data_IF_826157849013
#
_entry.id   IF_826157849013
#
_cell.length_a   1.000
_cell.length_b   1.000
_cell.length_c   1.000
_cell.angle_alpha   90.00
_cell.angle_beta   90.00
_cell.angle_gamma   90.00
#
_symmetry.space_group_name_H-M   'P 1'
#
loop_
_entity.id
_entity.type
_entity.pdbx_description
1 polymer ?
#
# COMPACT_ATOMS: atom_id res chain seq x y z
N UNK A 1 9.90 -27.76 9.66
CA UNK A 1 10.12 -26.60 10.21
C UNK A 1 8.33 -26.15 10.38
N UNK A 2 8.51 -25.14 11.40
CA UNK A 2 6.81 -24.72 11.86
C UNK A 2 6.20 -24.58 10.54
N UNK A 3 4.90 -24.45 10.89
CA UNK A 3 3.70 -24.29 9.66
C UNK A 3 3.00 -23.05 9.78
N UNK A 4 2.83 -22.19 9.28
CA UNK A 4 2.23 -20.80 8.92
C UNK A 4 1.31 -20.91 8.03
N UNK A 5 -0.65 -20.72 8.53
CA UNK A 5 -1.13 -20.68 7.49
C UNK A 5 -1.60 -19.00 6.91
N UNK A 6 -1.18 -18.86 6.28
CA UNK A 6 -1.37 -17.29 5.47
C UNK A 6 -3.05 -17.40 4.86
N UNK A 7 -3.31 -16.92 4.94
CA UNK A 7 -5.00 -16.41 4.30
C UNK A 7 -4.53 -15.35 3.98
N UNK A 8 -4.88 -14.94 2.51
CA UNK A 8 -4.79 -13.87 1.72
C UNK A 8 -5.59 -14.01 0.46
N UNK A 9 -6.62 -13.21 -0.08
CA UNK A 9 -7.35 -12.98 -1.08
C UNK A 9 -6.68 -12.31 -2.31
N UNK A 10 -5.24 -11.26 -2.19
CA UNK A 10 -4.50 -11.06 -3.15
C UNK A 10 -3.37 -11.76 -3.31
N UNK A 11 -3.42 -12.66 -4.40
CA UNK A 11 -2.29 -13.62 -4.33
C UNK A 11 -1.58 -13.60 -5.65
N UNK A 12 -0.74 -13.19 -6.81
CA UNK A 12 0.03 -14.05 -8.27
C UNK A 12 -1.21 -14.38 -8.95
N UNK A 13 -1.84 -14.60 -10.03
CA UNK A 13 -1.20 -12.83 -10.79
C UNK A 13 -1.85 -11.80 -10.41
N UNK A 14 -2.14 -11.17 -9.16
CA UNK A 14 -2.49 -10.41 -8.90
C UNK A 14 -1.86 -9.16 -8.52
N UNK A 15 -1.97 -8.08 -8.97
CA UNK A 15 -0.92 -6.61 -9.06
C UNK A 15 -0.96 -5.69 -7.85
N UNK A 16 -0.20 -4.59 -7.73
CA UNK A 16 -0.50 -3.77 -6.79
C UNK A 16 0.32 -4.00 -5.41
N UNK A 17 0.15 -3.09 -4.25
CA UNK A 17 1.00 -3.50 -3.03
C UNK A 17 0.67 -4.10 -2.59
N UNK A 18 -0.71 -4.13 -2.67
CA UNK A 18 -1.09 -5.36 -1.58
C UNK A 18 -1.17 -6.69 -1.92
N UNK A 19 -0.60 -6.99 -2.85
CA UNK A 19 -0.08 -8.78 -3.35
C UNK A 19 1.35 -8.89 -2.70
N UNK A 20 1.85 -7.83 -2.96
CA UNK A 20 3.64 -7.64 -2.73
C UNK A 20 4.01 -8.17 -1.40
N UNK A 21 3.27 -7.85 -0.05
CA UNK A 21 3.18 -8.02 1.22
C UNK A 21 3.38 -8.80 1.55
N UNK A 22 2.06 -9.68 1.00
CA UNK A 22 2.11 -11.28 1.94
C UNK A 22 2.84 -12.00 0.89
N UNK A 23 3.23 -11.77 -0.18
CA UNK A 23 4.08 -13.01 -1.48
C UNK A 23 5.43 -12.75 -0.50
N UNK A 24 6.22 -11.66 -0.36
CA UNK A 24 7.42 -11.46 0.23
C UNK A 24 7.29 -11.85 2.02
N UNK A 25 6.67 -12.03 2.51
CA UNK A 25 6.38 -12.64 3.64
C UNK A 25 6.42 -14.17 3.17
N UNK A 26 5.86 -15.00 2.18
CA UNK A 26 5.91 -16.45 1.46
C UNK A 26 7.16 -16.50 1.34
N UNK A 27 8.14 -15.49 0.61
CA UNK A 27 9.45 -15.61 -0.09
C UNK A 27 10.51 -15.46 0.85
N UNK A 28 10.00 -15.47 2.03
CA UNK A 28 11.31 -15.24 3.21
C UNK A 28 10.90 -16.05 4.41
N UNK A 29 9.97 -16.26 4.57
CA UNK A 29 9.56 -17.04 6.01
C UNK A 29 10.72 -18.86 6.09
N UNK A 30 10.92 -19.00 5.03
CA UNK A 30 11.59 -20.49 5.06
C UNK A 30 12.94 -19.93 5.57
N UNK A 31 13.77 -18.96 5.27
CA UNK A 31 14.78 -18.30 5.78
C UNK A 31 14.78 -18.40 7.78
N UNK A 32 13.23 -18.12 7.77
CA UNK A 32 13.36 -17.86 9.93
C UNK A 32 12.74 -18.97 10.29
N UNK A 33 12.44 -20.14 9.54
CA UNK A 33 12.46 -21.60 9.89
C UNK A 33 11.06 -21.83 10.22
N UNK A 34 10.44 -21.27 9.33
CA UNK A 34 8.60 -20.98 9.01
C UNK A 34 8.14 -21.65 7.66
N UNK A 35 7.31 -22.96 7.32
CA UNK A 35 7.00 -23.28 6.63
C UNK A 35 5.32 -22.69 6.25
N UNK A 36 5.86 -21.57 4.96
CA UNK A 36 3.99 -20.89 4.68
C UNK A 36 2.94 -22.20 3.61
N UNK A 37 2.48 -21.95 4.13
CA UNK A 37 0.86 -22.80 3.77
C UNK A 37 -0.17 -21.47 3.36
N UNK A 38 -0.70 -21.43 1.88
CA UNK A 38 -1.67 -20.39 1.58
C UNK A 38 -2.96 -20.75 1.20
N UNK A 39 -3.50 -19.77 1.54
CA UNK A 39 -5.36 -20.35 1.03
C UNK A 39 -5.48 -19.11 0.63
N UNK A 40 -5.88 -19.26 -0.82
CA UNK A 40 -6.52 -18.00 -1.52
C UNK A 40 -7.89 -18.29 -2.42
N UNK A 41 -7.98 -17.39 -3.16
CA UNK A 41 -9.44 -17.37 -4.02
C UNK A 41 -9.17 -18.36 -5.03
N UNK A 42 -9.78 -18.98 -5.42
CA UNK A 42 -9.73 -19.76 -6.71
C UNK A 42 -10.19 -18.91 -8.03
N UNK A 43 -11.00 -18.33 -8.26
CA UNK A 43 -11.25 -17.46 -9.17
C UNK A 43 -11.66 -15.97 -8.70
N UNK A 44 -10.55 -15.25 -8.09
CA UNK A 44 -10.70 -13.77 -7.80
C UNK A 44 -10.93 -13.02 -9.06
N UNK A 45 -11.46 -11.85 -8.60
CA UNK A 45 -11.70 -10.84 -9.79
C UNK A 45 -10.75 -9.23 -9.41
N UNK A 46 -9.41 -9.68 -9.61
CA UNK A 46 -8.10 -8.94 -9.55
C UNK A 46 -8.54 -7.20 -10.40
N UNK A 47 -8.30 -6.20 -9.81
CA UNK A 47 -8.13 -4.85 -10.63
C UNK A 47 -7.03 -4.76 -11.40
N UNK A 48 -5.94 -5.65 -10.82
CA UNK A 48 -4.60 -5.24 -12.01
C UNK A 48 -4.01 -6.74 -11.93
N UNK A 49 -3.56 -6.95 -12.87
CA UNK A 49 -2.86 -8.56 -12.83
C UNK A 49 -1.48 -8.16 -13.28
N UNK A 50 -0.37 -8.60 -12.55
CA UNK A 50 0.98 -8.42 -12.89
C UNK A 50 1.09 -9.92 -12.78
N UNK A 51 1.70 -10.69 -13.97
CA UNK A 51 1.69 -12.00 -13.84
C UNK A 51 3.77 -12.33 -13.47
N UNK A 52 4.49 -11.19 -13.85
CA UNK A 52 5.74 -11.25 -12.99
C UNK A 52 5.85 -11.70 -11.68
N UNK A 53 4.20 -11.57 -10.88
CA UNK A 53 4.41 -12.08 -9.26
C UNK A 53 4.59 -13.31 -9.52
N UNK A 54 3.92 -14.10 -10.81
CA UNK A 54 4.12 -15.70 -10.34
C UNK A 54 5.98 -15.79 -10.06
N UNK A 55 6.60 -15.72 -10.83
CA UNK A 55 8.01 -16.01 -10.82
C UNK A 55 8.59 -16.02 -9.52
N UNK A 56 7.83 -14.72 -8.59
CA UNK A 56 8.30 -14.48 -6.94
C UNK A 56 7.96 -15.95 -6.25
N UNK A 57 6.88 -16.54 -6.48
CA UNK A 57 6.49 -17.75 -5.44
C UNK A 57 7.60 -18.32 -5.51
N UNK A 58 8.03 -18.92 -4.36
CA UNK A 58 9.00 -20.20 -4.27
C UNK A 58 8.33 -21.14 -4.41
N UNK A 59 9.16 -21.99 -4.48
CA UNK A 59 9.22 -23.76 -5.27
C UNK A 59 8.40 -24.45 -4.27
N UNK A 60 7.47 -25.31 -4.38
CA UNK A 60 6.82 -26.33 -3.37
C UNK A 60 5.84 -25.75 -2.56
N UNK A 61 5.51 -24.22 -2.49
CA UNK A 61 4.41 -23.55 -1.68
C UNK A 61 2.99 -24.70 -1.97
N UNK A 62 3.03 -24.56 -0.35
CA UNK A 62 1.66 -25.39 -0.51
C UNK A 62 0.50 -24.63 -0.82
N UNK A 63 -0.17 -24.09 -1.84
CA UNK A 63 -0.93 -23.29 -1.70
C UNK A 63 -2.91 -24.01 -2.27
N UNK A 64 -3.44 -23.42 -1.49
CA UNK A 64 -5.09 -24.26 -1.46
C UNK A 64 -6.06 -23.04 -2.10
N UNK A 65 -6.41 -22.69 -3.31
CA UNK A 65 -7.81 -22.55 -4.06
C UNK A 65 -8.93 -22.62 -3.67
N UNK A 66 -10.21 -21.38 -2.77
CA UNK A 66 -10.93 -21.98 -2.01
C UNK A 66 -12.24 -20.66 -3.35
N UNK A 67 -13.19 -21.92 -4.00
CA UNK A 67 -13.99 -20.94 -4.48
C UNK A 67 -14.60 -19.65 -4.19
N UNK A 68 -14.90 -18.53 -4.76
CA UNK A 68 -15.54 -17.15 -4.49
C UNK A 68 -16.57 -17.01 -5.06
N UNK A 69 -17.89 -16.31 -4.39
CA UNK A 69 -18.78 -15.68 -4.93
C UNK A 69 -18.99 -13.61 -4.59
N UNK A 70 -18.59 -13.20 -6.11
CA UNK A 70 -18.50 -11.98 -5.54
C UNK A 70 -19.38 -11.39 -6.53
N UNK A 71 -20.30 -10.29 -5.75
CA UNK A 71 -21.51 -10.05 -5.78
C UNK A 71 -21.39 -8.84 -7.06
N UNK A 72 -20.10 -8.43 -7.25
CA UNK A 72 -19.93 -7.31 -8.19
C UNK A 72 -19.79 -8.08 -9.72
N UNK A 73 -19.60 -8.98 -9.61
CA UNK A 73 -19.56 -9.71 -11.57
C UNK A 73 -21.19 -9.92 -11.67
N UNK A 74 -21.86 -10.13 -10.93
CA UNK A 74 -23.40 -10.17 -11.20
C UNK A 74 -23.69 -8.68 -11.24
N UNK A 75 -23.57 -7.61 -10.75
CA UNK A 75 -24.06 -6.82 -10.89
C UNK A 75 -23.31 -5.90 -12.21
N UNK A 76 -22.27 -6.64 -12.56
CA UNK A 76 -21.96 -5.88 -14.06
C UNK A 76 -22.42 -6.54 -14.88
N UNK A 77 -22.79 -7.29 -14.66
CA UNK A 77 -23.54 -8.41 -15.94
C UNK A 77 -24.81 -8.03 -16.18
N UNK A 78 -25.23 -7.51 -14.70
CA UNK A 78 -26.63 -7.07 -14.99
C UNK A 78 -26.63 -5.69 -15.65
N UNK A 79 -25.68 -4.82 -15.42
CA UNK A 79 -26.00 -3.25 -15.66
C UNK A 79 -25.09 -2.85 -17.13
N UNK A 80 -24.74 -4.25 -18.06
CA UNK A 80 -24.15 -4.28 -19.05
C UNK A 80 -22.51 -3.37 -18.95
N UNK A 81 -21.68 -3.06 -18.11
CA UNK A 81 -20.96 -2.45 -17.47
C UNK A 81 -19.73 -3.23 -18.02
N UNK A 82 -18.69 -3.03 -19.09
CA UNK A 82 -17.48 -3.52 -18.90
C UNK A 82 -16.72 -4.04 -18.22
N UNK A 83 -16.10 -5.22 -18.26
CA UNK A 83 -14.79 -5.55 -17.08
C UNK A 83 -14.34 -4.84 -16.38
N UNK A 84 -13.43 -4.20 -17.59
CA UNK A 84 -12.47 -3.30 -17.17
C UNK A 84 -12.36 -1.92 -16.30
N UNK A 85 -13.84 -1.43 -16.00
CA UNK A 85 -13.35 -0.39 -14.82
C UNK A 85 -13.38 -0.76 -13.86
N UNK A 86 -12.34 -0.30 -13.20
CA UNK A 86 -12.55 -0.62 -11.46
C UNK A 86 -13.50 0.37 -10.49
N UNK A 87 -13.86 0.08 -9.50
CA UNK A 87 -14.61 0.39 -8.65
C UNK A 87 -13.91 1.45 -7.86
N UNK A 88 -12.95 1.53 -8.13
CA UNK A 88 -12.31 2.59 -7.12
C UNK A 88 -11.70 3.76 -8.18
N UNK A 89 -12.04 3.59 -9.45
CA UNK A 89 -12.12 4.55 -10.20
C UNK A 89 -13.30 5.67 -10.42
N UNK A 90 -15.07 4.98 -9.76
CA UNK A 90 -15.81 5.86 -9.07
C UNK A 90 -15.58 6.29 -7.73
N UNK A 91 -14.42 5.89 -6.98
CA UNK A 91 -14.65 6.73 -5.98
C UNK A 91 -12.82 7.72 -6.19
N UNK A 92 -12.39 7.59 -6.88
CA UNK A 92 -11.47 9.13 -7.07
C UNK A 92 -11.71 9.85 -7.67
N UNK A 93 -13.04 9.42 -9.08
CA UNK A 93 -13.43 10.70 -10.15
C UNK A 93 -14.57 11.36 -9.22
N UNK A 94 -13.73 12.19 -8.65
CA UNK A 94 -14.57 13.60 -7.78
C UNK A 94 -15.27 14.44 -8.35
N UNK A 95 -14.66 14.78 -9.64
CA UNK A 95 -15.11 15.85 -10.75
C UNK A 95 -16.72 15.01 -11.24
N UNK A 96 -16.56 13.83 -11.39
CA UNK A 96 -17.97 13.52 -11.98
C UNK A 96 -19.38 12.91 -11.01
N UNK A 97 -20.35 14.22 -10.81
CA UNK A 97 -21.38 13.63 -10.22
C UNK A 97 -21.83 12.05 -10.06
N UNK A 98 -21.70 11.42 -8.94
CA UNK A 98 -22.20 10.14 -8.91
C UNK A 98 -23.24 9.67 -9.16
N UNK A 99 -23.86 8.58 -9.85
CA UNK A 99 -24.88 8.50 -10.29
C UNK A 99 -26.01 7.87 -9.16
N UNK A 100 -27.22 7.94 -9.35
CA UNK A 100 -28.17 6.93 -8.02
C UNK A 100 -27.64 6.22 -8.36
N UNK A 101 -27.15 5.47 -9.02
CA UNK A 101 -26.96 4.14 -9.16
C UNK A 101 -26.07 3.64 -8.21
N UNK A 102 -24.56 4.39 -8.25
CA UNK A 102 -23.55 4.03 -7.91
C UNK A 102 -23.24 4.22 -6.50
N UNK A 103 -24.20 5.43 -5.94
CA UNK A 103 -24.64 5.78 -4.29
C UNK A 103 -25.28 4.54 -3.96
N UNK A 104 -26.46 4.37 -4.62
CA UNK A 104 -27.09 2.84 -4.35
C UNK A 104 -26.20 1.63 -3.94
N UNK A 105 -25.36 1.36 -5.60
CA UNK A 105 -24.38 -0.09 -5.63
C UNK A 105 -23.39 0.12 -4.03
N UNK A 106 -23.16 1.34 -3.81
CA UNK A 106 -22.51 1.68 -2.40
C UNK A 106 -23.26 1.34 -1.03
N UNK A 107 -24.05 1.71 -1.07
CA UNK A 107 -24.93 1.64 0.19
C UNK A 107 -24.75 -0.05 0.31
N UNK A 108 -25.24 -0.59 -0.61
CA UNK A 108 -25.80 -1.92 -0.18
C UNK A 108 -24.18 -2.37 -0.46
N UNK A 109 -23.32 -2.53 -0.96
CA UNK A 109 -21.56 -2.82 -0.05
C UNK A 109 -21.54 -2.68 1.30
N UNK A 110 -21.86 -1.20 1.69
CA UNK A 110 -21.72 -1.26 2.99
C UNK A 110 -22.59 -1.68 3.96
N UNK A 111 -23.59 -2.00 3.60
CA UNK A 111 -24.82 -2.54 4.54
C UNK A 111 -24.51 -4.04 4.71
N UNK A 112 -24.69 -4.58 3.70
CA UNK A 112 -25.04 -5.87 3.31
C UNK A 112 -23.80 -7.06 3.26
N UNK A 113 -23.02 -6.15 2.70
CA UNK A 113 -21.11 -7.02 2.59
C UNK A 113 -20.17 -6.82 3.87
N UNK A 114 -20.85 -7.38 4.95
CA UNK A 114 -19.42 -7.15 6.63
C UNK A 114 -18.91 -8.24 5.90
N UNK A 115 -17.34 -8.06 6.40
CA UNK A 115 -16.67 -6.44 6.51
C UNK A 115 -16.72 -6.12 5.22
N UNK A 116 -16.83 -6.63 4.23
CA UNK A 116 -16.34 -6.51 2.97
C UNK A 116 -16.91 -6.98 1.79
N UNK A 117 -16.80 -6.91 0.35
CA UNK A 117 -17.32 -7.23 -0.70
C UNK A 117 -17.17 -8.77 -0.71
N UNK A 118 -15.94 -9.41 -0.48
CA UNK A 118 -15.38 -10.79 -0.11
C UNK A 118 -16.57 -10.99 1.17
N UNK A 119 -17.34 -11.21 1.71
CA UNK A 119 -18.04 -11.81 3.09
C UNK A 119 -18.31 -13.02 2.38
N UNK A 120 -18.73 -12.80 1.28
CA UNK A 120 -19.46 -14.56 0.61
C UNK A 120 -18.60 -15.80 0.67
N UNK A 121 -17.30 -15.00 1.14
CA UNK A 121 -15.80 -16.28 0.75
C UNK A 121 -15.49 -16.62 2.33
N UNK A 122 -16.34 -16.48 3.19
CA UNK A 122 -16.11 -16.39 5.08
C UNK A 122 -16.75 -18.22 4.66
N UNK A 123 -17.23 -18.48 4.94
CA UNK A 123 -18.34 -19.53 4.87
C UNK A 123 -17.56 -21.26 4.06
N UNK A 124 -17.44 -20.86 2.86
CA UNK A 124 -15.86 -21.70 2.32
C UNK A 124 -14.97 -21.69 2.39
N UNK A 125 -14.55 -20.89 3.03
CA UNK A 125 -12.61 -21.01 3.64
C UNK A 125 -12.67 -21.56 4.85
N UNK A 126 -13.91 -21.26 6.06
CA UNK A 126 -13.86 -22.01 7.33
C UNK A 126 -14.06 -23.02 7.15
N UNK A 127 -15.42 -23.89 6.51
CA UNK A 127 -15.86 -25.42 5.94
C UNK A 127 -14.45 -25.71 5.35
N UNK A 128 -13.72 -25.80 3.81
CA UNK A 128 -12.36 -25.90 3.82
C UNK A 128 -11.70 -26.18 4.87
N UNK A 129 -10.61 -24.85 5.85
CA UNK A 129 -9.66 -24.94 6.64
C UNK A 129 -9.99 -25.93 7.91
N UNK A 130 -11.73 -26.10 8.23
CA UNK A 130 -12.09 -27.43 9.28
C UNK A 130 -11.59 -28.27 9.00
N UNK A 131 -12.03 -28.77 7.60
CA UNK A 131 -11.14 -30.56 7.17
C UNK A 131 -9.82 -30.24 6.99
N UNK A 132 -9.47 -29.65 6.23
CA UNK A 132 -7.74 -29.35 6.29
C UNK A 132 -7.30 -29.56 7.47
N UNK A 133 -7.56 -28.62 8.45
CA UNK A 133 -6.88 -28.86 9.80
C UNK A 133 -6.85 -29.97 10.62
N UNK A 134 -8.01 -30.94 10.60
CA UNK A 134 -8.23 -32.48 10.64
C UNK A 134 -7.11 -33.42 10.83
N UNK A 135 -6.58 -33.29 9.74
CA UNK A 135 -5.54 -34.24 8.92
C UNK A 135 -4.24 -33.25 8.68
N UNK A 136 -3.77 -32.64 9.21
CA UNK A 136 -2.87 -31.26 9.23
C UNK A 136 -2.24 -29.88 10.03
N UNK A 137 -1.67 -30.59 10.97
CA UNK A 137 -1.19 -29.14 11.73
C UNK A 137 -0.38 -28.01 11.16
N UNK A 138 -1.40 -27.13 11.87
CA UNK A 138 -0.96 -25.59 11.48
C UNK A 138 -0.53 -24.79 13.17
N UNK A 139 1.05 -24.54 12.67
CA UNK A 139 1.42 -23.69 14.21
C UNK A 139 0.76 -22.49 14.51
N UNK A 140 0.26 -21.54 13.57
CA UNK A 140 0.27 -20.33 13.67
C UNK A 140 -0.67 -19.79 12.17
N UNK A 141 -1.57 -19.13 12.45
CA UNK A 141 -2.60 -18.37 11.37
C UNK A 141 -1.94 -16.67 11.57
N UNK A 142 -1.43 -16.24 10.10
CA UNK A 142 -1.42 -15.07 9.55
C UNK A 142 -2.49 -14.85 8.45
N UNK A 143 -3.32 -13.18 8.37
CA UNK A 143 -3.97 -12.61 7.59
C UNK A 143 -3.81 -11.17 7.47
N UNK A 144 -3.75 -11.49 6.17
CA UNK A 144 -3.27 -10.03 5.92
C UNK A 144 -4.63 -9.09 5.42
N UNK A 145 -5.24 -7.79 5.83
CA UNK A 145 -6.28 -7.06 5.40
C UNK A 145 -5.82 -5.53 4.80
N UNK A 146 -6.65 -5.11 4.37
CA UNK A 146 -7.97 -5.65 3.41
C UNK A 146 -7.21 -6.37 2.03
N UNK A 147 -8.45 -7.38 2.09
CA UNK A 147 -9.73 -7.28 2.35
C UNK A 147 -10.15 -7.88 3.97
N UNK A 148 -10.69 -7.19 4.90
CA UNK A 148 -10.80 -8.16 6.50
C UNK A 148 -11.78 -8.95 6.37
N UNK A 149 -12.23 -9.48 5.29
CA UNK A 149 -13.25 -11.29 5.20
C UNK A 149 -11.68 -12.02 5.34
N UNK A 150 -10.46 -11.47 5.02
CA UNK A 150 -9.25 -12.67 5.37
C UNK A 150 -9.34 -12.41 7.22
N UNK A 151 -9.51 -11.35 7.52
CA UNK A 151 -9.33 -11.09 8.87
C UNK A 151 -10.60 -12.16 9.98
N UNK A 152 -11.88 -12.10 9.48
CA UNK A 152 -12.62 -12.37 9.75
C UNK A 152 -12.33 -14.30 9.72
N UNK A 153 -12.18 -15.13 8.51
CA UNK A 153 -11.81 -16.17 8.24
C UNK A 153 -10.74 -16.71 9.50
N UNK A 154 -9.56 -15.63 9.75
CA UNK A 154 -8.23 -15.92 10.38
C UNK A 154 -9.30 -16.30 12.16
N UNK A 155 -9.73 -14.96 12.49
CA UNK A 155 -10.56 -15.34 13.65
C UNK A 155 -10.80 -16.42 14.14
N UNK A 156 -12.33 -16.58 12.99
CA UNK A 156 -12.98 -18.00 12.94
C UNK A 156 -12.07 -19.37 12.95
N UNK A 157 -11.03 -19.66 12.19
CA UNK A 157 -10.04 -20.25 12.74
C UNK A 157 -9.31 -20.71 13.95
N UNK A 158 -9.09 -19.55 14.27
CA UNK A 158 -8.07 -19.69 15.23
C UNK A 158 -8.63 -19.86 16.87
N UNK A 159 -9.86 -19.03 16.76
CA UNK A 159 -11.26 -19.02 17.76
C UNK A 159 -11.37 -21.18 18.17
N UNK A 160 -11.79 -21.35 16.96
CA UNK A 160 -11.93 -22.89 16.65
C UNK A 160 -10.88 -24.29 16.99
N UNK A 161 -9.81 -23.83 16.09
CA UNK A 161 -9.03 -24.53 16.46
C UNK A 161 -7.62 -24.62 17.94
N UNK A 162 -8.15 -23.14 18.34
CA UNK A 162 -6.86 -22.37 19.24
C UNK A 162 -6.03 -22.46 18.58
N UNK A 163 -5.31 -22.08 17.22
CA UNK A 163 -4.19 -21.81 17.04
C UNK A 163 -4.16 -20.37 16.94
N UNK A 164 -2.81 -19.96 17.47
CA UNK A 164 -2.48 -18.63 17.22
C UNK A 164 -2.28 -17.86 16.40
N UNK A 165 -3.20 -16.47 16.58
CA UNK A 165 -3.01 -16.09 14.92
C UNK A 165 -2.58 -14.65 15.21
N UNK A 166 -2.06 -14.43 14.27
CA UNK A 166 -1.81 -12.56 13.86
C UNK A 166 -2.03 -11.79 13.02
N UNK A 167 -2.72 -11.22 13.55
CA UNK A 167 -3.45 -10.05 12.25
C UNK A 167 -2.85 -8.81 11.79
N UNK A 168 -2.49 -8.84 10.51
CA UNK A 168 -1.68 -7.72 9.81
C UNK A 168 -2.57 -6.73 8.83
N UNK A 169 -3.03 -5.92 9.83
CA UNK A 169 -3.81 -4.68 9.27
C UNK A 169 -2.99 -3.84 8.45
N UNK A 170 -3.03 -4.05 7.22
CA UNK A 170 -2.05 -2.98 6.21
C UNK A 170 -2.72 -1.60 6.21
N UNK A 171 -4.36 -1.35 6.35
CA UNK A 171 -4.91 -0.16 6.22
C UNK A 171 -5.80 -0.63 7.71
N UNK A 172 -6.58 0.36 8.61
CA UNK A 172 -7.24 0.21 9.38
C UNK A 172 -8.29 0.02 8.85
N UNK A 173 -9.28 -0.51 9.55
CA UNK A 173 -10.79 -1.25 9.07
C UNK A 173 -12.32 -0.06 9.27
N UNK A 174 -12.44 -0.21 10.39
CA UNK A 174 -13.43 0.83 10.62
C UNK A 174 -12.87 3.09 10.36
N UNK A 175 -11.54 2.93 10.20
CA UNK A 175 -11.16 4.03 10.34
C UNK A 175 -10.17 4.73 9.62
N UNK A 176 -10.83 3.83 8.58
CA UNK A 176 -10.03 4.16 6.71
C UNK A 176 -10.95 5.41 6.34
N UNK A 177 -10.23 6.18 5.44
CA UNK A 177 -10.56 7.30 4.96
C UNK A 177 -11.69 7.34 3.81
N UNK A 178 -11.88 5.77 3.57
CA UNK A 178 -12.82 5.68 2.17
C UNK A 178 -14.21 4.97 3.46
N UNK A 179 -14.49 4.73 4.39
CA UNK A 179 -15.34 4.18 5.41
C UNK A 179 -16.41 5.10 5.45
N UNK A 180 -16.34 6.45 5.41
CA UNK A 180 -17.82 7.51 5.29
C UNK A 180 -18.02 7.79 3.82
N UNK A 181 -17.32 7.40 2.79
CA UNK A 181 -18.10 7.23 1.31
C UNK A 181 -19.22 6.12 1.26
N UNK A 182 -19.24 5.04 1.84
CA UNK A 182 -19.87 3.77 1.78
C UNK A 182 -21.10 3.91 2.57
N UNK A 183 -21.61 4.78 2.82
CA UNK A 183 -22.84 5.29 3.27
C UNK A 183 -23.46 4.07 4.28
N UNK A 184 -22.26 3.67 5.36
CA UNK A 184 -22.50 2.80 6.32
C UNK A 184 -24.09 3.34 7.38
N UNK A 185 -24.82 2.48 7.35
CA UNK A 185 -26.27 2.90 8.35
C UNK A 185 -26.14 2.29 9.37
N UNK A 186 -26.29 2.69 10.58
CA UNK A 186 -26.19 2.46 12.15
C UNK A 186 -26.04 1.09 12.56
N UNK A 187 -27.08 0.31 12.17
CA UNK A 187 -27.17 -1.19 12.13
C UNK A 187 -25.38 -1.82 11.78
N UNK A 188 -25.37 -1.53 10.25
CA UNK A 188 -23.83 -2.01 9.61
C UNK A 188 -22.80 -1.43 10.09
N UNK A 189 -22.82 -0.20 11.00
CA UNK A 189 -21.79 0.68 11.40
C UNK A 189 -21.28 -0.23 12.93
N UNK A 190 -22.46 -0.83 13.49
CA UNK A 190 -22.25 -1.87 14.60
C UNK A 190 -21.89 -2.42 14.36
N UNK A 191 -22.10 -3.40 13.79
CA UNK A 191 -21.28 -4.73 12.80
C UNK A 191 -20.24 -4.84 12.72
N UNK A 192 -19.94 -3.49 11.94
CA UNK A 192 -17.99 -3.68 11.63
C UNK A 192 -17.33 -3.28 12.98
N UNK A 193 -18.09 -2.60 13.88
CA UNK A 193 -16.86 -2.19 15.33
C UNK A 193 -17.27 -3.58 15.80
N UNK A 194 -18.34 -3.99 16.02
CA UNK A 194 -18.58 -5.56 16.74
C UNK A 194 -17.32 -6.61 16.44
N UNK A 195 -17.30 -6.31 15.08
CA UNK A 195 -16.50 -7.97 14.60
C UNK A 195 -15.14 -7.01 14.79
N UNK A 196 -15.05 -5.90 14.69
CA UNK A 196 -13.47 -4.88 15.08
C UNK A 196 -13.03 -5.16 15.98
N UNK A 197 -13.47 -5.32 17.24
CA UNK A 197 -13.68 -5.48 18.69
C UNK A 197 -13.72 -7.10 18.62
N UNK A 198 -14.03 -7.59 18.49
CA UNK A 198 -13.59 -8.96 18.07
C UNK A 198 -12.51 -10.15 17.74
N UNK A 199 -11.88 -9.33 17.01
CA UNK A 199 -10.65 -9.26 16.40
C UNK A 199 -9.68 -8.60 16.90
N UNK A 200 -9.54 -7.70 17.95
CA UNK A 200 -8.96 -7.35 18.98
C UNK A 200 -8.48 -7.89 20.06
N UNK A 201 -9.87 -8.78 20.16
CA UNK A 201 -9.97 -9.81 21.42
C UNK A 201 -8.96 -11.42 21.32
N UNK A 202 -9.11 -11.40 20.22
CA UNK A 202 -8.82 -12.85 19.92
C UNK A 202 -7.33 -12.89 19.13
N UNK A 203 -7.10 -12.08 18.24
CA UNK A 203 -6.15 -12.16 17.61
C UNK A 203 -4.81 -11.14 18.77
N UNK A 204 -3.83 -12.85 18.67
CA UNK A 204 -2.61 -12.72 19.91
C UNK A 204 -1.37 -11.37 19.23
N UNK A 205 -1.54 -10.97 18.09
CA UNK A 205 -0.82 -9.87 17.59
C UNK A 205 -1.03 -9.25 16.70
N UNK A 206 -1.69 -7.98 16.23
CA UNK A 206 -1.65 -6.63 15.32
C UNK A 206 -0.79 -6.42 14.88
N UNK A 207 -0.54 -6.30 13.33
CA UNK A 207 0.38 -5.43 12.80
C UNK A 207 -0.48 -4.54 11.87
N UNK A 208 0.27 -3.34 11.76
CA UNK A 208 -0.23 -2.34 11.45
C UNK A 208 0.91 -1.60 10.19
N UNK A 209 0.53 -0.95 9.04
CA UNK A 209 1.71 -0.43 8.15
C UNK A 209 2.30 1.12 8.79
N UNK A 210 1.51 1.83 9.44
CA UNK A 210 2.43 3.28 10.07
C UNK A 210 2.06 3.08 11.79
N UNK A 211 2.56 4.06 12.38
CA UNK A 211 2.71 4.59 13.60
C UNK A 211 1.69 5.26 14.04
N UNK A 212 0.94 6.15 12.95
CA UNK A 212 0.16 6.95 13.42
C UNK A 212 -1.69 6.02 13.78
N UNK A 213 -1.16 4.80 12.81
CA UNK A 213 -2.48 4.00 12.46
C UNK A 213 -1.70 2.94 13.57
N UNK A 214 -1.35 3.11 14.12
CA UNK A 214 -1.25 2.00 15.30
C UNK A 214 -1.56 2.55 16.12
N UNK A 215 -1.98 4.14 16.81
CA UNK A 215 -1.83 4.81 17.83
C UNK A 215 -3.59 5.04 17.36
N UNK A 216 -4.21 4.94 16.25
CA UNK A 216 -5.45 5.22 16.19
C UNK A 216 -6.10 3.46 16.18
N UNK A 217 -5.59 2.60 15.96
CA UNK A 217 -6.44 1.34 16.38
C UNK A 217 -6.15 1.15 17.63
N UNK A 218 -5.18 1.52 18.60
CA UNK A 218 -4.66 1.42 20.30
C UNK A 218 -6.13 2.28 20.46
N UNK A 219 -6.40 3.52 20.07
CA UNK A 219 -7.38 4.82 20.90
C UNK A 219 -8.89 3.55 20.81
N UNK A 220 -9.11 2.94 19.98
CA UNK A 220 -10.47 1.92 20.12
C UNK A 220 -10.33 0.65 20.51
N UNK A 221 -9.20 0.29 21.54
CA UNK A 221 -9.38 -0.95 21.59
C UNK A 221 -8.20 -2.08 21.33
N UNK A 222 -7.50 -1.39 20.55
CA UNK A 222 -6.24 -2.34 20.05
C UNK A 222 -5.66 -2.82 20.89
N UNK A 223 -5.26 -4.20 21.21
CA UNK A 223 -3.98 -4.60 21.95
C UNK A 223 -3.15 -4.85 21.03
N UNK A 224 -1.75 -5.15 21.96
CA UNK A 224 -0.77 -6.24 21.38
C UNK A 224 -0.32 -5.49 19.34
N UNK A 225 -0.92 -4.21 19.08
CA UNK A 225 -0.29 -3.56 17.80
C UNK A 225 1.22 -3.60 18.22
N UNK A 226 1.77 -3.63 16.31
CA UNK A 226 2.82 -3.40 16.35
C UNK A 226 2.90 -2.71 14.66
N UNK A 227 3.93 -2.05 14.79
CA UNK A 227 4.27 -1.45 13.31
C UNK A 227 5.05 -2.55 12.22
N UNK A 228 4.74 -3.17 11.16
CA UNK A 228 5.05 -3.33 10.09
C UNK A 228 4.94 -3.00 9.15
N UNK A 229 6.46 -2.13 8.73
CA UNK A 229 5.89 -1.30 6.88
C UNK A 229 5.81 -2.20 5.94
N UNK A 230 5.55 -1.70 4.94
CA UNK A 230 5.87 -2.02 3.40
C UNK A 230 7.65 -2.20 3.70
N UNK A 231 7.72 -2.77 2.54
CA UNK A 231 9.23 -3.13 2.35
C UNK A 231 9.66 -2.97 0.99
N UNK A 232 11.04 -2.89 0.45
CA UNK A 232 11.80 -3.23 -0.50
C UNK A 232 12.73 -4.48 -0.53
N UNK A 233 12.40 -5.25 -1.45
CA UNK A 233 13.31 -6.47 -1.84
C UNK A 233 14.27 -6.11 -2.96
N UNK A 234 15.81 -6.61 -2.05
CA UNK A 234 17.26 -6.39 -2.78
C UNK A 234 17.30 -6.85 -4.27
N UNK A 235 16.06 -7.77 -4.17
CA UNK A 235 16.90 -8.87 -5.49
C UNK A 235 16.09 -7.86 -6.79
N UNK A 236 15.32 -6.88 -6.46
CA UNK A 236 14.79 -6.34 -7.39
C UNK A 236 15.72 -4.99 -7.58
N UNK A 237 16.38 -4.59 -6.96
CA UNK A 237 17.89 -3.44 -6.51
C UNK A 237 18.91 -4.19 -7.11
N UNK A 238 18.92 -5.50 -7.36
CA UNK A 238 20.51 -6.00 -8.01
C UNK A 238 21.80 -5.83 -9.03
N UNK A 239 20.64 -4.92 -10.01
CA UNK A 239 21.70 -4.62 -11.18
C UNK A 239 21.43 -2.73 -10.69
N UNK A 240 20.87 -1.93 -9.71
CA UNK A 240 20.45 -0.88 -9.81
C UNK A 240 22.32 0.12 -9.33
N UNK A 241 22.39 0.83 -10.03
CA UNK A 241 23.17 1.47 -10.39
C UNK A 241 22.79 3.18 -10.52
N UNK A 242 23.33 4.26 -9.70
CA UNK A 242 22.88 5.81 -9.86
C UNK A 242 23.57 6.14 -10.91
N UNK A 243 22.76 6.42 -11.90
CA UNK A 243 23.71 7.18 -13.11
C UNK A 243 23.50 8.70 -12.70
N UNK A 244 24.58 9.26 -13.21
CA UNK A 244 24.92 10.83 -13.61
C UNK A 244 23.99 11.25 -15.01
N UNK A 245 23.50 12.27 -15.20
CA UNK A 245 22.54 12.36 -15.80
C UNK A 245 22.60 13.55 -16.66
N UNK A 246 23.11 14.68 -17.92
CA UNK A 246 23.10 16.22 -17.91
C UNK A 246 22.22 17.03 -17.52
N UNK A 247 20.74 16.52 -17.27
CA UNK A 247 19.53 16.91 -17.18
C UNK A 247 19.51 16.68 -15.42
N UNK A 248 18.62 17.94 -15.12
CA UNK A 248 17.93 17.32 -13.51
C UNK A 248 17.07 16.87 -13.81
N UNK A 249 16.77 15.75 -13.73
CA UNK A 249 15.35 14.63 -13.54
C UNK A 249 14.30 14.36 -12.42
N UNK A 250 13.74 14.96 -12.46
CA UNK A 250 12.50 14.86 -10.98
C UNK A 250 11.40 13.83 -11.72
N UNK A 251 11.55 12.65 -11.11
CA UNK A 251 10.66 11.42 -11.50
C UNK A 251 9.62 11.49 -10.32
N UNK A 252 8.47 10.75 -10.76
CA UNK A 252 7.36 10.30 -9.70
C UNK A 252 6.89 9.18 -10.41
N UNK A 253 7.03 7.93 -9.98
CA UNK A 253 6.58 7.00 -10.47
C UNK A 253 5.06 6.62 -9.25
N UNK A 254 4.17 6.08 -10.28
CA UNK A 254 2.43 5.39 -9.66
C UNK A 254 1.49 6.73 -9.91
N UNK A 255 0.37 6.55 -9.29
CA UNK A 255 -0.65 7.22 -9.42
C UNK A 255 -0.82 8.67 -8.70
N UNK A 256 -0.90 9.65 -9.80
CA UNK A 256 -0.80 10.98 -9.49
C UNK A 256 -2.25 11.71 -10.16
N UNK A 257 -3.07 11.57 -9.06
CA UNK A 257 -4.66 11.68 -9.16
C UNK A 257 -4.66 13.47 -8.64
N UNK A 258 -6.29 13.89 -8.66
CA UNK A 258 -6.29 15.08 -8.17
C UNK A 258 -6.14 15.39 -6.82
N UNK A 259 -6.33 14.61 -6.03
CA UNK A 259 -6.30 14.38 -4.54
C UNK A 259 -4.63 14.38 -3.95
N UNK A 260 -4.05 14.20 -5.00
CA UNK A 260 -2.58 14.30 -4.63
C UNK A 260 -1.21 15.55 -5.56
N UNK A 261 -2.81 16.22 -6.41
CA UNK A 261 -2.05 17.22 -7.62
C UNK A 261 -0.76 17.64 -6.87
N UNK A 262 0.44 18.64 -7.33
CA UNK A 262 1.51 18.87 -6.71
C UNK A 262 1.50 20.80 -7.43
N UNK A 263 -0.04 21.19 -7.37
CA UNK A 263 -0.04 22.86 -7.86
C UNK A 263 0.95 23.65 -7.49
N UNK A 264 1.36 23.34 -6.05
CA UNK A 264 2.23 24.58 -5.26
C UNK A 264 4.09 24.37 -6.41
N UNK A 265 4.38 23.14 -6.08
CA UNK A 265 5.40 22.80 -6.64
C UNK A 265 5.66 23.37 -8.28
N UNK A 266 4.46 23.32 -8.72
CA UNK A 266 4.61 23.43 -10.59
C UNK A 266 4.47 24.91 -10.16
N UNK A 267 4.05 25.08 -9.53
CA UNK A 267 4.00 27.09 -9.79
C UNK A 267 5.06 27.23 -8.89
N UNK A 268 6.51 27.16 -7.93
CA UNK A 268 6.91 27.55 -7.84
C UNK A 268 8.30 26.95 -8.67
N UNK A 269 8.23 25.89 -9.26
CA UNK A 269 9.33 25.14 -10.32
C UNK A 269 9.39 26.59 -11.51
N UNK A 270 7.56 26.77 -12.00
CA UNK A 270 7.68 27.51 -13.21
C UNK A 270 8.52 29.21 -13.17
N UNK A 271 8.18 29.52 -11.76
CA UNK A 271 8.99 30.58 -11.24
C UNK A 271 10.29 30.60 -11.73
N UNK A 272 10.81 29.25 -10.70
CA UNK A 272 12.64 29.48 -10.75
C UNK A 272 12.63 29.24 -12.44
N UNK A 273 12.29 28.75 -13.32
CA UNK A 273 12.76 28.51 -14.48
C UNK A 273 12.76 30.03 -15.52
N UNK A 274 11.76 30.46 -14.85
CA UNK A 274 11.29 32.03 -15.42
C UNK A 274 12.47 32.88 -14.90
N UNK A 275 12.90 32.87 -13.66
CA UNK A 275 13.75 33.43 -13.47
C UNK A 275 15.30 33.31 -13.55
N UNK A 276 15.14 31.98 -13.71
CA UNK A 276 16.74 31.14 -13.85
C UNK A 276 16.85 30.84 -15.00
N UNK A 277 16.72 31.09 -16.08
CA UNK A 277 16.52 30.37 -17.86
C UNK A 277 17.63 29.37 -17.90
N UNK A 278 18.42 29.22 -17.46
CA UNK A 278 19.20 27.72 -17.82
C UNK A 278 19.12 26.84 -16.66
N UNK A 279 18.15 27.02 -15.83
CA UNK A 279 17.40 25.89 -15.32
C UNK A 279 16.58 25.25 -16.02
N UNK A 280 15.55 25.89 -16.85
CA UNK A 280 14.82 25.29 -17.96
C UNK A 280 15.36 24.55 -18.88
N UNK A 281 17.04 24.95 -19.30
CA UNK A 281 17.37 24.10 -20.36
C UNK A 281 18.05 22.48 -19.86
N UNK A 282 18.17 22.16 -18.41
CA UNK A 282 18.34 21.04 -17.57
C UNK A 282 17.67 20.35 -17.26
N UNK A 283 16.33 20.85 -17.16
CA UNK A 283 14.98 20.51 -16.09
C UNK A 283 13.81 19.49 -17.17
N UNK A 284 13.92 18.07 -16.42
CA UNK A 284 13.18 16.95 -16.90
C UNK A 284 11.79 16.29 -16.10
N UNK A 285 10.84 16.80 -15.95
CA UNK A 285 9.84 16.21 -15.58
C UNK A 285 9.22 14.85 -16.16
N UNK A 286 9.29 13.68 -15.51
CA UNK A 286 9.16 12.36 -15.55
C UNK A 286 7.90 11.68 -15.02
N UNK A 287 7.06 11.58 -15.75
CA UNK A 287 5.93 10.33 -14.50
C UNK A 287 5.04 9.58 -14.69
N UNK A 288 5.79 8.15 -14.57
CA UNK A 288 5.11 7.05 -14.71
C UNK A 288 3.75 6.70 -14.41
N UNK A 289 2.85 6.34 -15.06
CA UNK A 289 1.61 5.94 -14.20
C UNK A 289 0.65 6.53 -14.95
N UNK A 290 -0.31 6.75 -14.42
CA UNK A 290 -1.96 6.90 -14.41
C UNK A 290 -1.49 8.56 -14.10
N UNK A 291 -1.72 9.80 -14.88
CA UNK A 291 -1.61 11.23 -14.24
C UNK A 291 -3.28 11.69 -15.09
N UNK A 292 -3.84 12.13 -13.82
CA UNK A 292 -4.74 12.61 -13.43
C UNK A 292 -5.28 13.80 -15.09
N UNK A 293 -6.11 14.40 -15.13
CA UNK A 293 -6.17 15.22 -16.32
C UNK A 293 -6.19 16.96 -15.27
N UNK A 294 -6.94 17.00 -14.41
CA UNK A 294 -6.23 18.26 -13.37
C UNK A 294 -4.64 18.09 -13.44
N UNK A 295 -3.85 17.10 -12.84
CA UNK A 295 -2.65 17.60 -13.02
C UNK A 295 -1.90 18.45 -14.70
N UNK A 296 -2.55 17.70 -15.62
CA UNK A 296 -2.10 18.25 -16.60
C UNK A 296 -2.57 19.29 -17.25
N UNK A 297 -3.54 19.38 -16.34
CA UNK A 297 -4.27 21.08 -16.74
C UNK A 297 -3.06 21.81 -15.85
N UNK A 298 -2.68 21.26 -14.42
CA UNK A 298 -1.83 22.49 -13.97
C UNK A 298 -0.44 22.82 -14.35
N UNK A 299 0.14 21.21 -15.06
CA UNK A 299 1.16 21.52 -16.04
C UNK A 299 1.35 22.48 -17.15
N UNK A 300 0.03 22.65 -17.96
CA UNK A 300 -0.15 23.16 -18.80
C UNK A 300 -0.45 25.39 -18.14
N UNK A 301 -1.09 25.06 -16.80
CA UNK A 301 -1.20 26.42 -16.72
C UNK A 301 0.02 27.06 -16.07
N UNK A 302 0.70 26.48 -15.58
CA UNK A 302 2.36 26.92 -15.39
C UNK A 302 3.23 26.53 -16.79
N UNK A 303 3.11 26.26 -17.51
CA UNK A 303 3.94 26.40 -18.86
C UNK A 303 4.82 25.39 -18.57
N UNK A 304 4.30 24.07 -17.62
CA UNK A 304 5.89 22.74 -17.89
C UNK A 304 5.35 21.70 -18.56
N UNK A 305 4.62 21.62 -19.42
CA UNK A 305 4.63 20.24 -20.52
C UNK A 305 5.50 20.76 -21.14
N UNK A 306 6.38 21.35 -22.04
CA UNK A 306 7.11 20.85 -22.58
C UNK A 306 8.38 20.11 -21.98
N UNK A 307 8.72 20.43 -20.85
CA UNK A 307 9.44 19.96 -19.62
C UNK A 307 9.52 18.67 -19.62
N UNK A 308 8.04 18.33 -19.78
CA UNK A 308 7.25 16.74 -19.11
C UNK A 308 6.97 15.95 -20.07
N UNK A 309 7.38 14.38 -18.96
CA UNK A 309 7.48 13.18 -20.32
C UNK A 309 6.38 12.44 -19.58
N UNK A 310 5.16 12.32 -19.92
CA UNK A 310 4.13 11.07 -19.25
C UNK A 310 4.15 10.38 -19.98
N UNK A 311 4.98 9.41 -19.21
CA UNK A 311 5.50 7.93 -19.71
C UNK A 311 4.78 6.81 -19.36
N UNK A 312 3.03 7.13 -19.41
CA UNK A 312 2.15 5.66 -18.86
C UNK A 312 2.30 4.88 -18.03
N UNK A 313 1.51 3.57 -17.70
CA UNK A 313 2.09 2.37 -17.54
C UNK A 313 3.47 1.91 -17.73
N UNK A 314 4.23 1.64 -17.27
CA UNK A 314 5.39 0.58 -17.02
C UNK A 314 5.88 -0.43 -16.59
N UNK A 315 6.08 -1.39 -17.11
CA UNK A 315 6.66 -2.68 -15.78
C UNK A 315 7.84 -2.15 -15.37
N UNK A 316 7.41 -2.41 -13.44
CA UNK A 316 8.20 -2.32 -12.50
C UNK A 316 9.73 -1.73 -12.64
N UNK A 317 10.44 -2.97 -13.67
CA UNK A 317 11.74 -2.79 -14.08
C UNK A 317 12.45 -1.83 -14.30
N UNK A 318 11.25 -1.43 -15.27
CA UNK A 318 11.29 -0.03 -15.91
C UNK A 318 11.60 0.91 -15.23
N UNK A 319 10.65 1.11 -14.02
CA UNK A 319 10.43 2.61 -13.32
C UNK A 319 11.99 2.15 -12.36
N UNK A 320 12.49 1.26 -11.80
CA UNK A 320 13.44 1.00 -11.14
C UNK A 320 14.94 1.88 -12.16
N UNK A 321 14.59 1.43 -12.93
CA UNK A 321 15.80 2.32 -14.19
C UNK A 321 15.65 3.36 -13.94
N UNK A 322 14.11 3.95 -13.83
CA UNK A 322 13.97 5.68 -14.32
C UNK A 322 14.28 6.45 -12.69
N UNK A 323 14.49 5.56 -11.57
CA UNK A 323 14.95 5.78 -10.31
C UNK A 323 16.83 6.47 -10.42
N UNK A 324 16.87 5.31 -11.42
CA UNK A 324 18.73 5.28 -11.60
C UNK A 324 18.79 6.89 -11.98
N UNK A 325 18.27 6.78 -12.70
CA UNK A 325 18.58 8.17 -13.52
C UNK A 325 17.92 9.50 -13.25
N UNK A 326 17.42 9.25 -12.25
CA UNK A 326 16.16 10.59 -11.23
C UNK A 326 17.18 11.59 -10.28
N UNK A 327 17.60 12.69 -10.30
CA UNK A 327 18.26 13.55 -9.46
C UNK A 327 17.23 13.78 -8.17
N UNK A 328 15.73 13.73 -8.62
CA UNK A 328 14.77 13.99 -7.41
C UNK A 328 13.65 13.16 -7.90
N UNK A 329 13.49 12.26 -6.35
CA UNK A 329 12.40 11.94 -6.34
C UNK A 329 10.97 12.42 -5.94
N UNK A 330 9.87 12.71 -6.71
CA UNK A 330 8.55 13.48 -6.19
C UNK A 330 7.34 12.30 -5.63
N UNK A 331 7.02 12.36 -4.54
CA UNK A 331 6.40 11.76 -3.58
C UNK A 331 5.35 12.45 -2.68
N UNK A 332 4.44 13.09 -3.92
CA UNK A 332 2.91 13.49 -2.85
C UNK A 332 2.01 12.71 -3.03
N UNK A 333 1.78 13.10 -1.15
CA UNK A 333 0.52 12.16 -0.28
C UNK A 333 -0.37 12.75 -0.55
N UNK A 334 -1.94 11.74 -0.60
CA UNK A 334 -3.16 11.85 -0.84
C UNK A 334 -3.49 12.98 0.18
N UNK A 335 -4.39 14.05 -0.32
CA UNK A 335 -4.96 14.52 0.82
C UNK A 335 -6.75 14.13 1.21
N UNK A 336 -5.87 13.30 2.50
CA UNK A 336 -7.13 12.62 3.37
C UNK A 336 -7.33 12.90 4.51
N UNK A 337 -8.39 13.17 5.71
CA UNK A 337 -8.17 13.49 6.87
C UNK A 337 -7.36 12.20 7.56
N UNK A 338 -7.19 11.28 7.32
CA UNK A 338 -6.29 10.23 7.91
C UNK A 338 -4.74 10.26 6.44
N UNK A 339 -4.36 11.17 6.50
CA UNK A 339 -3.11 11.36 5.57
C UNK A 339 -1.79 10.92 6.39
N UNK A 340 -2.02 11.37 7.41
CA UNK A 340 -0.34 11.37 8.44
C UNK A 340 -0.01 9.38 8.71
N UNK A 341 -1.32 8.82 8.86
CA UNK A 341 -0.71 7.32 8.73
C UNK A 341 -0.73 6.66 7.21
N UNK A 342 -0.77 7.58 6.20
CA UNK A 342 -0.51 7.06 5.15
C UNK A 342 0.85 6.55 4.45
N UNK A 343 1.18 6.17 4.44
CA UNK A 343 2.51 5.37 3.81
C UNK A 343 2.48 4.86 2.44
N UNK A 344 2.49 5.16 1.54
CA UNK A 344 2.64 4.64 0.08
C UNK A 344 3.66 3.48 0.27
N UNK A 345 3.84 2.13 -0.12
CA UNK A 345 4.64 1.02 -0.47
C UNK A 345 6.11 1.23 -1.00
N UNK A 346 5.71 2.62 -2.10
CA UNK A 346 6.90 2.96 -2.57
C UNK A 346 7.62 3.73 -1.99
N UNK A 347 7.50 4.09 -0.87
CA UNK A 347 8.40 5.08 -0.49
C UNK A 347 9.71 4.43 0.10
N UNK A 348 9.32 3.19 0.61
CA UNK A 348 10.40 2.01 0.90
C UNK A 348 11.63 1.97 -0.43
N UNK A 349 10.65 1.78 -1.68
CA UNK A 349 11.52 1.42 -2.85
C UNK A 349 12.71 2.71 -3.38
N UNK A 350 12.03 3.62 -3.15
CA UNK A 350 12.28 5.10 -3.11
C UNK A 350 13.65 5.49 -2.18
N UNK A 351 13.23 5.39 -0.70
CA UNK A 351 14.20 5.41 -0.06
C UNK A 351 15.32 4.54 -0.40
N UNK A 352 15.46 2.92 -0.62
CA UNK A 352 16.52 1.97 -1.25
C UNK A 352 17.54 3.02 -2.46
N UNK A 353 16.88 3.67 -3.09
CA UNK A 353 17.56 4.12 -4.34
C UNK A 353 18.93 5.00 -3.92
N UNK A 354 18.76 5.63 -2.88
CA UNK A 354 19.71 6.59 -2.12
C UNK A 354 19.58 7.83 -3.06
N UNK A 355 18.47 8.47 -3.34
CA UNK A 355 18.49 9.77 -4.27
C UNK A 355 17.46 10.44 -3.25
N UNK A 356 17.16 11.72 -3.68
CA UNK A 356 17.11 12.67 -3.22
C UNK A 356 15.75 13.05 -2.63
N UNK A 357 14.76 12.73 -2.03
CA UNK A 357 13.40 12.49 -1.98
C UNK A 357 12.52 14.20 -1.65
N UNK A 358 11.90 14.77 -2.50
CA UNK A 358 10.63 15.37 -2.29
C UNK A 358 9.24 14.80 -2.07
N UNK A 359 9.29 15.71 -0.65
CA UNK A 359 7.12 15.30 -0.37
C UNK A 359 6.62 16.19 -0.23
N UNK A 360 5.89 16.26 -0.62
CA UNK A 360 4.54 16.96 -0.73
C UNK A 360 3.58 16.26 0.50
N UNK A 361 2.82 16.52 1.40
CA UNK A 361 2.11 16.11 2.64
C UNK A 361 1.89 16.82 3.68
N UNK A 362 1.11 15.90 4.75
CA UNK A 362 0.90 16.92 6.24
C UNK A 362 2.25 16.52 7.09
N UNK A 363 2.41 18.02 7.65
CA UNK A 363 3.73 18.19 8.58
C UNK A 363 3.74 16.94 9.68
N UNK A 364 2.71 16.51 10.16
CA UNK A 364 2.52 15.41 11.17
C UNK A 364 2.72 14.02 10.75
N UNK A 365 3.06 14.17 9.22
CA UNK A 365 2.85 12.75 8.45
C UNK A 365 4.02 11.62 8.84
N UNK A 366 4.03 10.51 9.09
CA UNK A 366 4.59 9.54 9.33
C UNK A 366 5.69 9.19 8.02
N UNK A 367 5.41 9.75 6.73
CA UNK A 367 6.54 9.77 5.84
C UNK A 367 7.51 10.54 6.28
N UNK A 368 6.78 12.32 6.01
CA UNK A 368 8.07 13.11 6.65
C UNK A 368 8.84 12.47 7.40
N UNK A 369 8.39 12.10 8.31
CA UNK A 369 9.43 11.38 10.02
C UNK A 369 9.87 10.29 9.13
N UNK A 370 9.55 9.51 8.49
CA UNK A 370 10.50 8.79 8.53
C UNK A 370 11.88 9.02 6.94
N UNK A 371 11.61 9.86 6.24
CA UNK A 371 12.34 10.19 5.40
C UNK A 371 13.51 11.14 5.89
N UNK A 372 13.12 12.12 6.73
CA UNK A 372 13.68 13.05 7.67
C UNK A 372 14.80 12.02 8.72
N UNK A 373 14.17 11.38 9.18
CA UNK A 373 15.10 10.36 10.45
C UNK A 373 15.97 9.80 9.46
N UNK A 374 15.61 8.81 8.03
CA UNK A 374 16.73 8.84 7.19
C UNK A 374 17.42 9.41 6.42
N UNK A 375 17.08 10.88 6.89
CA UNK A 375 18.03 11.97 5.82
C UNK A 375 18.08 11.10 4.31
N UNK A 376 17.22 11.16 4.15
CA UNK A 376 17.04 10.59 2.93
C UNK A 376 15.92 12.03 1.85
N UNK A 377 15.53 13.30 2.15
CA UNK A 377 14.99 14.64 2.11
C UNK A 377 14.41 15.21 2.52
N UNK A 378 13.15 16.61 1.90
CA UNK A 378 12.24 16.77 2.76
C UNK A 378 11.13 16.79 2.59
N UNK A 379 10.13 16.98 3.47
CA UNK A 379 8.68 17.47 3.18
C UNK A 379 8.30 18.84 4.08
N UNK A 380 7.55 18.83 2.85
CA UNK A 380 6.80 20.34 2.76
C UNK A 380 5.18 20.17 2.77
N UNK A 381 3.94 21.36 3.10
CA UNK A 381 2.87 21.23 3.44
C UNK A 381 2.47 21.49 1.61
N UNK A 382 1.36 21.15 1.13
CA UNK A 382 0.99 21.42 -0.22
C UNK A 382 1.41 23.29 -0.43
N UNK A 383 0.67 23.73 0.66
CA UNK A 383 0.78 24.97 0.24
C UNK A 383 1.72 25.95 0.64
N UNK A 384 2.88 25.31 1.48
CA UNK A 384 4.29 26.20 2.09
C UNK A 384 5.00 26.46 0.90
N UNK A 385 4.30 27.39 -0.05
CA UNK A 385 5.50 27.92 -1.32
C UNK A 385 6.53 28.32 -0.82
N UNK A 386 7.05 29.20 -0.30
CA UNK A 386 8.16 29.88 0.13
C UNK A 386 9.29 29.04 0.89
N UNK A 387 9.00 28.35 1.91
CA UNK A 387 9.73 26.73 2.18
C UNK A 387 10.00 26.51 0.76
N UNK A 388 9.24 25.67 -0.01
CA UNK A 388 9.22 24.77 -1.01
C UNK A 388 10.10 25.51 -2.03
N UNK A 389 10.18 26.87 -2.17
CA UNK A 389 10.75 27.77 -3.51
C UNK A 389 11.96 27.82 -2.95
N UNK A 390 12.59 28.24 -1.62
CA UNK A 390 13.71 28.49 -1.34
C UNK A 390 14.49 26.80 -1.10
N UNK A 391 14.14 25.63 -1.23
CA UNK A 391 14.71 24.43 -1.01
C UNK A 391 15.04 23.89 -2.35
N UNK A 392 14.08 24.01 -3.31
CA UNK A 392 14.49 24.12 -5.16
C UNK A 392 15.17 24.87 -5.18
N UNK A 393 14.70 26.20 -4.99
CA UNK A 393 16.11 27.18 -5.26
C UNK A 393 17.80 26.99 -5.13
N UNK A 394 18.28 26.26 -4.06
CA UNK A 394 19.36 26.11 -3.24
C UNK A 394 19.72 24.34 -4.28
N UNK A 395 18.78 23.25 -3.99
CA UNK A 395 18.74 22.47 -5.16
C UNK A 395 19.09 22.39 -6.52
N UNK A 396 18.50 23.49 -7.25
CA UNK A 396 19.02 23.42 -8.80
C UNK A 396 19.81 24.40 -8.53
N UNK A 397 20.40 25.68 -8.06
CA UNK A 397 21.45 26.23 -8.58
C UNK A 397 23.04 25.58 -7.75
N UNK A 398 22.43 24.06 -7.10
CA UNK A 398 23.75 23.65 -6.67
C UNK A 398 24.59 24.52 -5.67
N UNK A 399 23.56 25.32 -4.72
CA UNK A 399 23.90 25.98 -3.51
C UNK A 399 23.82 25.19 -2.11
N UNK A 400 22.94 23.18 -2.25
CA UNK A 400 22.94 22.35 -1.35
C UNK A 400 23.93 22.04 -1.30
N UNK A 401 24.40 21.42 -0.34
CA UNK A 401 25.52 20.44 0.23
C UNK A 401 25.27 19.09 -0.25
N UNK A 402 25.99 17.91 -0.34
CA UNK A 402 25.89 16.89 -0.87
C UNK A 402 24.69 16.71 0.28
N UNK A 403 23.93 16.75 0.24
CA UNK A 403 22.89 15.84 1.07
C UNK A 403 23.17 14.13 1.99
N UNK A 404 24.47 14.44 2.90
CA UNK A 404 24.82 12.69 3.55
C UNK A 404 23.48 12.20 3.67
N UNK A 405 23.37 11.06 3.02
CA UNK A 405 22.26 10.40 2.38
C UNK A 405 22.33 9.35 3.14
N UNK A 406 23.07 9.29 4.69
CA UNK A 406 23.72 7.75 6.15
C UNK A 406 22.69 7.74 6.73
N UNK A 407 21.48 7.46 6.11
CA UNK A 407 20.28 6.60 6.84
C UNK A 407 20.51 4.98 6.97
N UNK A 408 20.08 4.65 7.71
CA UNK A 408 20.07 2.84 8.04
C UNK A 408 19.12 1.92 7.47
N UNK A 409 18.55 2.35 6.60
CA UNK A 409 17.12 1.62 5.74
C UNK A 409 17.04 0.23 5.43
N UNK A 410 18.24 -0.76 5.88
CA UNK A 410 18.05 -2.31 5.85
C UNK A 410 17.48 -2.69 6.34
N UNK A 411 16.58 -1.87 7.84
CA UNK A 411 15.66 -2.28 8.55
C UNK A 411 14.10 -2.68 7.56
N UNK A 412 13.94 -1.79 6.83
CA UNK A 412 13.00 -1.65 5.61
C UNK A 412 13.15 -2.88 4.49
N UNK A 413 13.94 -3.91 4.66
CA UNK A 413 14.47 -4.58 3.43
C UNK A 413 13.26 -6.24 3.87
N UNK A 414 12.41 -6.32 3.03
CA UNK A 414 11.33 -7.21 2.72
C UNK A 414 11.78 -8.39 4.04
N UNK A 415 13.21 -9.13 3.94
CA UNK A 415 13.63 -10.42 4.23
C UNK A 415 13.91 -10.08 5.66
N UNK A 416 14.18 -8.75 5.73
CA UNK A 416 14.58 -8.31 7.88
C UNK A 416 12.80 -8.15 8.27
N UNK A 417 11.99 -7.40 7.60
CA UNK A 417 10.78 -7.11 7.71
C UNK A 417 10.28 -8.52 7.82
N UNK A 418 10.33 -9.52 7.14
CA UNK A 418 9.49 -11.08 7.21
C UNK A 418 10.20 -11.66 8.36
N UNK A 419 11.34 -11.64 8.96
CA UNK A 419 12.03 -11.64 9.96
C UNK A 419 11.37 -11.80 11.25
N UNK A 420 10.90 -10.13 11.39
CA UNK A 420 9.81 -9.92 12.50
C UNK A 420 8.72 -10.11 12.49
N UNK A 421 7.87 -10.73 11.70
CA UNK A 421 7.00 -11.61 11.54
C UNK A 421 7.18 -12.84 12.05
N UNK A 422 8.24 -13.41 11.47
CA UNK A 422 8.77 -15.12 12.25
C UNK A 422 8.76 -14.72 13.32
N UNK A 423 9.79 -13.87 14.33
CA UNK A 423 9.68 -13.37 15.83
C UNK A 423 8.46 -13.28 16.08
N UNK A 424 7.40 -12.40 15.65
CA UNK A 424 5.66 -12.80 16.36
C UNK A 424 4.82 -14.01 16.84
N UNK A 425 5.50 -14.46 15.07
CA UNK A 425 4.85 -15.97 15.27
C UNK A 425 5.81 -17.20 15.80
N UNK A 426 7.03 -16.85 16.67
CA UNK A 426 7.51 -17.71 17.62
C UNK A 426 6.91 -17.40 18.72
N UNK A 427 6.79 -15.69 19.36
CA UNK A 427 6.30 -15.25 20.42
C UNK A 427 4.97 -15.91 21.16
N UNK A 428 4.52 -15.75 20.27
CA UNK A 428 2.95 -16.22 19.99
C UNK A 428 2.64 -17.79 20.08
N UNK A 429 3.30 -18.33 19.64
CA UNK A 429 3.56 -19.93 20.17
C UNK A 429 3.88 -20.45 21.50
N UNK A 430 4.90 -20.00 21.95
CA UNK A 430 5.90 -19.77 23.29
C UNK A 430 4.83 -19.59 24.04
N UNK A 431 4.26 -18.68 24.17
CA UNK A 431 3.14 -17.98 25.12
C UNK A 431 1.89 -18.88 25.36
N UNK A 432 1.44 -19.46 23.77
CA UNK A 432 0.35 -20.20 23.75
C UNK A 432 0.87 -21.63 24.58
N UNK A 433 1.74 -22.19 24.46
CA UNK A 433 2.55 -23.10 25.43
C UNK A 433 2.64 -23.38 26.56
N UNK A 434 2.65 -21.89 26.83
CA UNK A 434 2.81 -21.67 28.70
C UNK A 434 1.92 -21.00 29.20
N UNK A 435 0.42 -21.02 28.36
CA UNK A 435 -0.51 -20.27 29.38
C UNK A 435 -1.49 -21.36 29.75
#
# INVERSE_FOLDING_TARGET
MKKVLIITYSWPPAGGIGVLRCLKFVKYLRDFGWEPVVLTAENPSYQFLDYDNLNEVPDGIEIHKVPIFEPINAFKKITGRKKDIPLQNITNNSAQKRSIIDKFGMWVRGNFFIPDARSAWIKPCVKYLDHYLEKNQIDAVLTDGPPHTNTVIGMRISQKHNIPWLADFQDPWTQVDYYSELYIGKRADRIHRALEQEVFQTAKKITVASPSWKKDLESIGGKNVDVIYYGFDETDFAEFSSKEEDSFIIFHGGLLGQDRNPETFFSVLSDLINLHPVIGNKIKLKFAGEVDLTVVNSLKKHKLLEYTELMGMIPRKQVIKEYEKASLLLLPINKADNAAGRIPGKLFEILRTGKNILVLGPDDGDVKSIVEMEKRGRSFEYDNKDLLQAYMSDLLLQKAENINLSGNIDAYSNRLITGKIANYLDEMIYDTKNA
#
